data_IF_697271037003
#
_entry.id   IF_697271037003
#
_cell.length_a   1.000
_cell.length_b   1.000
_cell.length_c   1.000
_cell.angle_alpha   90.00
_cell.angle_beta   90.00
_cell.angle_gamma   90.00
#
_symmetry.space_group_name_H-M   'P 1'
#
loop_
_entity.id
_entity.type
_entity.pdbx_description
1 polymer ?
#
# COMPACT_ATOMS: atom_id res chain seq x y z
N UNK A 1 -26.45 13.92 23.01
CA UNK A 1 -26.04 13.87 21.73
C UNK A 1 -25.66 12.52 21.26
N UNK A 2 -26.02 12.55 20.12
CA UNK A 2 -25.38 10.81 19.37
C UNK A 2 -24.15 10.68 19.19
N UNK A 3 -23.46 10.26 20.07
CA UNK A 3 -22.10 9.81 19.95
C UNK A 3 -21.67 9.29 18.63
N UNK A 4 -20.89 9.73 17.89
CA UNK A 4 -20.32 9.22 16.87
C UNK A 4 -19.38 7.87 16.99
N UNK A 5 -20.12 6.78 16.49
CA UNK A 5 -19.80 5.31 16.69
C UNK A 5 -18.40 5.49 16.04
N UNK A 6 -17.57 5.86 15.21
CA UNK A 6 -15.95 5.49 15.29
C UNK A 6 -14.88 6.02 16.34
N UNK A 7 -16.03 7.61 16.76
CA UNK A 7 -14.68 7.49 18.38
C UNK A 7 -15.05 7.12 19.30
N UNK A 8 -16.97 6.31 19.57
CA UNK A 8 -16.37 5.10 20.45
C UNK A 8 -15.54 3.86 20.39
N UNK A 9 -15.60 3.47 18.83
CA UNK A 9 -14.96 2.33 18.78
C UNK A 9 -13.13 2.29 19.35
N UNK A 10 -12.77 3.70 18.66
CA UNK A 10 -11.99 3.85 19.45
C UNK A 10 -11.18 3.85 20.96
N UNK A 11 -12.16 4.83 21.46
CA UNK A 11 -12.00 4.49 23.09
C UNK A 11 -12.65 3.44 23.64
N UNK A 12 -13.32 2.74 23.27
CA UNK A 12 -13.51 1.20 23.87
C UNK A 12 -12.19 0.17 23.18
N UNK A 13 -11.37 0.47 22.43
CA UNK A 13 -10.80 -0.63 22.06
C UNK A 13 -11.56 -1.31 21.20
N UNK A 14 -12.45 -1.27 20.90
CA UNK A 14 -13.35 -2.30 20.10
C UNK A 14 -13.00 -2.87 18.58
N UNK A 15 -13.63 -3.28 18.11
CA UNK A 15 -13.80 -3.67 16.36
C UNK A 15 -14.44 -2.22 15.76
N UNK A 16 -14.18 -2.05 14.81
CA UNK A 16 -14.88 -0.64 13.92
C UNK A 16 -16.07 -1.26 13.48
N UNK A 17 -17.82 -0.36 13.77
CA UNK A 17 -18.84 -0.86 13.72
C UNK A 17 -19.11 -0.65 12.35
N UNK A 18 -19.04 -1.27 11.27
CA UNK A 18 -19.17 -1.53 10.29
C UNK A 18 -20.41 -1.53 9.58
N UNK A 19 -21.20 -2.37 10.23
CA UNK A 19 -22.54 -2.58 9.66
C UNK A 19 -23.65 -1.20 10.16
N UNK A 20 -23.20 -0.31 10.46
CA UNK A 20 -23.79 1.09 11.73
C UNK A 20 -23.33 2.26 10.92
N UNK A 21 -21.82 2.06 10.40
CA UNK A 21 -21.30 3.22 10.05
C UNK A 21 -22.02 3.73 9.16
N UNK A 22 -21.81 5.01 8.94
CA UNK A 22 -22.37 6.18 7.58
C UNK A 22 -20.72 6.60 7.04
N UNK A 23 -21.04 7.43 5.67
CA UNK A 23 -20.11 7.66 5.79
C UNK A 23 -19.96 9.72 6.25
N UNK A 24 -20.91 10.16 6.74
CA UNK A 24 -20.94 11.12 7.39
C UNK A 24 -20.60 11.00 8.62
N UNK A 25 -20.04 9.78 9.24
CA UNK A 25 -19.36 10.03 10.92
C UNK A 25 -18.08 10.22 10.51
N UNK A 26 -17.22 9.91 9.13
CA UNK A 26 -16.14 9.68 9.69
C UNK A 26 -15.01 11.01 9.32
N UNK A 27 -15.90 12.39 8.62
CA UNK A 27 -15.02 13.14 8.76
C UNK A 27 -14.98 14.37 10.30
N UNK A 28 -16.21 14.13 11.15
CA UNK A 28 -16.21 14.54 12.15
C UNK A 28 -15.59 13.77 13.03
N UNK A 29 -15.13 12.18 13.19
CA UNK A 29 -14.78 11.25 13.86
C UNK A 29 -12.84 11.86 13.59
N UNK A 30 -12.38 12.01 12.42
CA UNK A 30 -11.07 12.43 12.11
C UNK A 30 -10.75 13.14 12.95
N UNK A 31 -11.93 14.78 12.96
CA UNK A 31 -11.56 15.62 13.11
C UNK A 31 -11.36 16.06 14.58
N UNK A 32 -12.07 14.93 15.21
CA UNK A 32 -11.88 15.53 16.37
C UNK A 32 -10.44 14.81 17.26
N UNK A 33 -10.29 13.12 16.64
CA UNK A 33 -9.04 12.84 16.52
C UNK A 33 -7.82 13.67 16.42
N UNK A 34 -8.12 14.18 15.51
CA UNK A 34 -6.87 15.26 14.88
C UNK A 34 -6.79 16.83 15.98
N UNK A 35 -7.55 17.58 16.56
CA UNK A 35 -7.65 17.99 17.47
C UNK A 35 -6.84 18.01 18.71
N UNK A 36 -7.53 16.52 19.08
CA UNK A 36 -6.90 15.45 20.15
C UNK A 36 -5.45 15.60 20.37
N UNK A 37 -4.75 14.68 19.33
CA UNK A 37 -4.00 14.28 18.76
C UNK A 37 -3.17 16.17 18.81
N UNK A 38 -3.39 16.81 17.80
CA UNK A 38 -2.39 18.09 18.10
C UNK A 38 -2.49 18.76 19.39
N UNK A 39 -3.50 19.04 19.88
CA UNK A 39 -3.56 19.10 21.80
C UNK A 39 -2.22 18.44 22.60
N UNK A 40 -2.62 17.17 22.53
CA UNK A 40 -1.93 16.27 23.14
C UNK A 40 -0.55 16.36 22.64
N UNK A 41 -0.26 16.15 21.32
CA UNK A 41 1.26 16.54 21.10
C UNK A 41 2.19 17.89 21.52
N UNK A 42 0.95 18.96 21.49
CA UNK A 42 1.82 20.44 22.33
C UNK A 42 1.90 19.94 23.81
N UNK A 43 1.09 19.22 24.24
CA UNK A 43 1.47 19.21 26.13
C UNK A 43 2.86 17.81 26.06
N UNK A 44 2.84 16.88 25.50
CA UNK A 44 4.16 16.37 25.47
C UNK A 44 4.94 17.21 24.79
N UNK A 45 5.10 18.25 24.17
CA UNK A 45 6.01 18.83 23.73
C UNK A 45 6.55 20.10 25.02
N UNK A 46 5.90 20.62 25.76
CA UNK A 46 6.07 21.45 26.78
C UNK A 46 6.26 20.58 27.81
N UNK A 47 5.96 19.43 28.12
CA UNK A 47 6.68 18.85 29.23
C UNK A 47 7.91 18.37 29.02
N UNK A 48 8.22 17.89 28.01
CA UNK A 48 9.78 17.52 27.67
C UNK A 48 10.97 19.19 27.39
N UNK A 49 10.20 19.80 27.03
CA UNK A 49 10.93 21.10 27.16
C UNK A 49 11.38 21.37 28.35
N UNK A 50 11.01 21.06 29.36
CA UNK A 50 10.86 21.22 30.74
C UNK A 50 12.79 21.07 31.36
N UNK A 51 13.29 21.55 31.93
CA UNK A 51 14.91 21.37 31.95
C UNK A 51 14.80 20.41 32.93
N UNK A 52 13.54 20.33 34.13
CA UNK A 52 13.93 19.28 35.17
C UNK A 52 13.09 18.12 34.55
N UNK A 53 12.66 18.21 33.14
CA UNK A 53 12.01 16.69 32.66
C UNK A 53 12.92 15.29 33.39
N UNK A 54 12.06 14.44 33.35
CA UNK A 54 12.31 13.15 33.78
C UNK A 54 12.39 12.27 32.25
N UNK A 55 13.01 11.76 31.70
CA UNK A 55 13.16 11.30 30.75
C UNK A 55 13.22 9.48 30.59
N UNK A 56 12.18 9.06 30.85
CA UNK A 56 12.25 7.58 30.81
C UNK A 56 11.32 7.10 29.64
N UNK A 57 11.41 5.52 29.73
CA UNK A 57 10.40 5.09 28.55
C UNK A 57 8.91 5.15 28.56
N UNK A 58 8.62 5.49 29.79
CA UNK A 58 6.73 5.78 30.31
C UNK A 58 6.97 7.05 30.06
N UNK A 59 7.29 8.41 30.45
CA UNK A 59 7.77 9.97 29.86
C UNK A 59 8.03 10.02 28.25
N UNK A 60 8.23 9.43 27.45
CA UNK A 60 7.99 9.70 25.98
C UNK A 60 7.91 8.75 25.34
N UNK A 61 7.68 7.24 24.85
CA UNK A 61 7.44 6.38 24.17
C UNK A 61 5.87 5.96 24.56
N UNK A 62 5.58 5.34 25.89
CA UNK A 62 4.21 5.25 25.86
C UNK A 62 3.10 6.67 25.60
N UNK A 63 3.76 7.57 26.16
CA UNK A 63 2.93 8.70 25.51
C UNK A 63 2.15 9.26 24.17
N UNK A 64 3.84 8.92 23.36
CA UNK A 64 3.75 8.96 21.89
C UNK A 64 2.76 7.77 21.32
N UNK A 65 3.04 6.92 22.10
CA UNK A 65 1.83 5.54 21.76
C UNK A 65 0.38 5.51 21.95
N UNK A 66 0.43 6.35 22.62
CA UNK A 66 -0.88 6.46 23.25
C UNK A 66 -1.97 7.96 22.47
N UNK A 67 -0.80 8.58 22.29
CA UNK A 67 -1.78 9.97 21.28
C UNK A 67 -1.62 9.74 19.55
N UNK A 68 -0.84 8.49 19.06
CA UNK A 68 -0.88 8.10 17.84
C UNK A 68 -2.25 7.35 17.48
N UNK A 69 -2.41 6.44 18.11
CA UNK A 69 -3.04 5.31 18.18
C UNK A 69 -4.36 5.69 17.60
N UNK A 70 -5.23 6.74 18.66
CA UNK A 70 -6.96 7.25 18.06
C UNK A 70 -6.74 7.74 16.63
N UNK A 71 -6.07 8.55 16.08
CA UNK A 71 -5.72 9.01 14.51
C UNK A 71 -4.82 7.90 13.20
N UNK A 72 -4.19 7.38 14.31
CA UNK A 72 -4.08 6.08 13.55
C UNK A 72 -5.00 4.56 13.08
N UNK A 73 -5.83 4.46 14.05
CA UNK A 73 -6.91 3.66 13.79
C UNK A 73 -7.86 4.31 13.10
N UNK A 74 -7.86 5.27 13.27
CA UNK A 74 -9.25 6.18 12.10
C UNK A 74 -8.75 6.09 11.17
N UNK A 75 -7.60 6.25 10.68
CA UNK A 75 -7.15 7.09 9.43
C UNK A 75 -7.17 5.40 8.53
N UNK A 76 -6.49 4.32 9.55
CA UNK A 76 -6.45 2.76 8.87
C UNK A 76 -7.79 2.45 8.23
N UNK A 77 -8.78 2.62 8.74
CA UNK A 77 -10.19 2.37 8.94
C UNK A 77 -10.84 3.05 7.10
N UNK A 78 -10.42 4.20 7.44
CA UNK A 78 -10.89 5.05 5.70
C UNK A 78 -9.66 4.64 4.38
N UNK A 79 -8.82 4.22 5.09
CA UNK A 79 -7.88 3.40 3.69
C UNK A 79 -8.66 2.17 3.36
N UNK A 80 -8.58 1.30 4.48
CA UNK A 80 -9.59 -0.27 4.31
C UNK A 80 -10.64 -0.03 3.53
N UNK A 81 -11.75 0.90 4.00
CA UNK A 81 -13.13 0.98 3.20
C UNK A 81 -12.91 1.75 1.90
N UNK A 82 -11.53 2.58 1.54
CA UNK A 82 -11.54 3.30 0.36
C UNK A 82 -10.94 2.15 -0.47
N UNK A 83 -9.94 1.05 -0.17
CA UNK A 83 -9.97 -0.42 -0.84
C UNK A 83 -11.00 -1.42 -0.89
N UNK A 84 -11.92 -1.64 -0.09
CA UNK A 84 -12.62 -2.54 0.10
C UNK A 84 -14.33 -1.83 -0.89
N UNK A 85 -14.90 -1.13 -0.22
CA UNK A 85 -15.73 -0.51 -0.67
C UNK A 85 -16.09 1.18 -1.14
N UNK A 86 -15.17 1.64 -1.95
CA UNK A 86 -15.04 2.89 -2.55
C UNK A 86 -16.02 3.66 -3.34
N UNK A 87 -16.51 4.53 -2.46
CA UNK A 87 -17.79 5.62 -2.72
C UNK A 87 -17.05 7.02 -2.61
N UNK A 88 -17.85 7.63 -3.54
CA UNK A 88 -17.54 9.42 -3.74
C UNK A 88 -17.44 10.01 -2.38
N UNK A 89 -18.33 9.51 -1.79
CA UNK A 89 -18.73 10.18 -0.20
C UNK A 89 -17.01 10.01 0.71
N UNK A 90 -16.91 9.04 0.86
CA UNK A 90 -15.23 8.42 1.22
C UNK A 90 -14.31 8.86 0.58
N UNK A 91 -14.32 9.09 -0.67
CA UNK A 91 -12.86 9.87 -1.42
C UNK A 91 -13.40 11.29 -1.15
N UNK A 92 -14.17 12.19 -1.18
CA UNK A 92 -14.12 13.36 -0.77
C UNK A 92 -13.74 13.48 1.08
N UNK A 93 -14.12 12.76 1.54
CA UNK A 93 -13.80 12.78 2.91
C UNK A 93 -12.56 12.88 3.36
N UNK A 94 -11.43 11.70 2.22
CA UNK A 94 -10.40 11.43 2.27
C UNK A 94 -9.64 12.65 1.87
N UNK A 95 -10.07 12.86 0.71
CA UNK A 95 -9.34 14.21 -0.25
C UNK A 95 -9.06 15.47 0.83
N UNK A 96 -10.55 15.47 1.31
CA UNK A 96 -10.60 16.74 2.20
C UNK A 96 -9.53 16.81 3.17
N UNK A 97 -9.25 15.30 3.87
CA UNK A 97 -8.67 15.39 5.47
C UNK A 97 -7.72 15.11 5.17
N UNK A 98 -7.00 14.21 4.12
CA UNK A 98 -5.20 13.93 3.83
C UNK A 98 -4.58 14.81 3.99
N UNK A 99 -4.51 15.64 3.46
CA UNK A 99 -3.33 17.10 3.75
C UNK A 99 -3.35 17.35 5.38
N UNK A 100 -4.25 17.64 6.21
CA UNK A 100 -4.27 17.82 7.58
C UNK A 100 -3.59 16.66 8.76
N UNK A 101 -4.35 15.37 7.75
CA UNK A 101 -3.23 14.53 8.54
C UNK A 101 -1.94 14.07 8.35
N UNK A 102 -1.57 13.86 7.34
CA UNK A 102 -0.03 14.25 6.69
C UNK A 102 0.20 15.47 7.72
N UNK A 103 -0.08 16.63 7.52
CA UNK A 103 0.93 17.34 7.99
C UNK A 103 0.83 17.21 9.63
N UNK A 104 -0.29 16.57 10.54
CA UNK A 104 -0.20 16.49 11.86
C UNK A 104 0.89 15.16 12.46
N UNK A 105 1.19 14.42 11.37
CA UNK A 105 2.07 13.38 11.12
C UNK A 105 3.31 13.94 11.36
N UNK A 106 3.35 14.38 9.82
CA UNK A 106 4.49 15.29 9.87
C UNK A 106 5.42 16.20 11.53
N UNK A 107 4.27 17.16 11.67
CA UNK A 107 4.70 17.80 12.63
C UNK A 107 5.15 16.99 13.92
N UNK A 108 4.38 15.51 13.98
CA UNK A 108 4.98 14.70 15.39
C UNK A 108 6.54 14.23 15.01
N UNK A 109 6.55 13.58 13.60
CA UNK A 109 7.74 13.13 13.33
C UNK A 109 8.83 13.67 13.35
N UNK A 110 8.50 14.99 13.16
CA UNK A 110 9.45 16.00 13.01
C UNK A 110 9.60 16.80 14.41
N UNK A 111 9.27 16.75 15.35
CA UNK A 111 9.28 17.53 16.77
C UNK A 111 10.59 17.11 17.12
N UNK A 112 11.16 18.43 17.33
CA UNK A 112 12.93 18.63 17.39
C UNK A 112 13.00 18.21 19.35
N UNK A 113 11.60 18.38 19.57
CA UNK A 113 11.95 17.93 21.26
C UNK A 113 11.61 16.59 21.17
N UNK A 114 10.75 16.11 20.25
CA UNK A 114 10.70 14.87 20.82
C UNK A 114 11.67 14.10 20.32
N UNK A 115 12.78 14.46 19.72
CA UNK A 115 13.71 13.59 18.98
C UNK A 115 14.82 13.68 19.75
N UNK A 116 14.79 14.41 20.55
CA UNK A 116 15.85 15.26 22.00
C UNK A 116 15.70 14.41 22.73
N UNK A 117 14.51 14.06 23.18
CA UNK A 117 13.94 13.26 24.01
C UNK A 117 14.41 11.73 23.95
N UNK A 118 14.03 11.86 22.86
CA UNK A 118 13.80 9.97 22.44
C UNK A 118 15.88 9.94 21.99
N UNK A 119 16.72 10.71 22.01
CA UNK A 119 17.93 10.94 21.71
C UNK A 119 18.79 10.74 23.04
N UNK A 120 18.10 11.52 23.92
CA UNK A 120 18.57 11.23 25.88
C UNK A 120 18.30 9.63 25.87
N UNK A 121 16.92 9.90 25.53
CA UNK A 121 16.73 8.45 26.59
C UNK A 121 17.31 7.27 25.79
N UNK A 122 18.41 6.95 24.43
CA UNK A 122 18.89 6.39 23.50
C UNK A 122 20.59 6.53 24.78
N UNK A 123 20.62 7.30 24.30
CA UNK A 123 22.06 7.72 24.77
C UNK A 123 22.35 7.40 26.28
N UNK A 124 21.53 7.91 27.28
CA UNK A 124 20.94 7.45 28.51
C UNK A 124 21.43 5.84 29.51
N UNK A 125 21.93 5.93 30.54
CA UNK A 125 22.01 4.68 31.22
C UNK A 125 20.64 4.30 31.42
N UNK A 126 19.45 4.35 31.21
CA UNK A 126 18.17 3.76 31.01
C UNK A 126 18.10 2.58 30.05
N UNK A 127 19.02 3.00 28.74
CA UNK A 127 18.65 2.24 27.41
C UNK A 127 19.53 0.64 27.42
N UNK A 128 20.29 0.63 27.99
CA UNK A 128 21.08 -0.75 28.35
C UNK A 128 20.02 -1.32 29.13
N UNK A 129 18.99 -1.43 29.99
CA UNK A 129 17.71 -2.19 30.49
C UNK A 129 16.77 -1.93 29.87
N UNK A 130 16.58 -1.19 28.32
CA UNK A 130 15.13 -1.79 27.56
C UNK A 130 15.66 -2.75 27.02
N UNK A 131 14.18 -3.77 26.89
CA UNK A 131 14.12 -5.12 26.12
C UNK A 131 14.30 -4.57 24.45
N UNK A 132 14.79 -5.86 23.61
CA UNK A 132 15.27 -6.03 22.41
C UNK A 132 14.77 -4.92 22.06
N UNK A 133 13.35 -5.04 21.75
CA UNK A 133 12.29 -4.08 20.86
C UNK A 133 12.04 -2.72 21.29
N UNK A 134 12.18 -2.43 22.52
CA UNK A 134 11.92 -1.00 22.64
C UNK A 134 13.27 -0.39 22.63
N UNK A 135 14.71 -0.70 22.21
CA UNK A 135 15.88 -0.68 21.63
C UNK A 135 15.88 -0.40 20.16
N UNK A 136 14.97 -1.68 19.44
CA UNK A 136 14.81 -1.44 17.86
C UNK A 136 14.18 0.03 17.78
N UNK A 137 12.47 -0.03 18.54
CA UNK A 137 12.02 0.66 18.20
C UNK A 137 12.35 2.07 18.21
N UNK A 138 13.15 2.95 19.22
CA UNK A 138 14.17 4.12 19.01
C UNK A 138 14.83 4.02 17.79
N UNK A 139 15.53 2.68 17.82
CA UNK A 139 16.51 3.23 16.31
C UNK A 139 15.48 3.38 15.18
N UNK A 140 14.48 2.43 15.26
CA UNK A 140 13.69 2.81 13.75
C UNK A 140 12.38 3.79 13.83
N UNK A 141 12.62 4.58 14.84
CA UNK A 141 11.68 5.92 14.99
C UNK A 141 13.01 6.90 14.12
N UNK A 142 14.27 7.00 13.72
CA UNK A 142 15.17 7.36 12.93
C UNK A 142 15.22 7.09 11.72
N UNK A 143 14.34 5.99 10.88
CA UNK A 143 14.17 5.39 9.87
C UNK A 143 13.30 4.29 9.84
N UNK A 144 11.90 4.51 9.43
CA UNK A 144 10.97 3.36 8.55
C UNK A 144 9.61 3.66 7.97
N UNK A 145 9.84 2.56 6.90
CA UNK A 145 8.02 2.32 6.27
C UNK A 145 8.43 0.97 5.83
N UNK A 146 7.41 0.08 5.47
CA UNK A 146 7.39 -1.48 5.09
C UNK A 146 5.97 -1.87 4.97
N UNK A 147 5.60 -2.82 3.80
CA UNK A 147 4.38 -4.05 3.74
C UNK A 147 5.10 -4.92 2.95
N UNK A 148 3.84 -6.36 3.10
CA UNK A 148 4.01 -7.97 3.15
C UNK A 148 2.95 -8.04 2.29
N UNK A 149 2.33 -9.24 1.79
CA UNK A 149 2.40 -10.12 0.93
C UNK A 149 0.28 -10.60 1.14
N UNK A 150 0.06 -11.29 0.14
CA UNK A 150 -1.40 -11.83 0.04
C UNK A 150 -1.22 -12.86 0.69
N UNK A 151 -2.59 -13.26 0.93
CA UNK A 151 -3.47 -14.72 0.38
C UNK A 151 -5.19 -14.49 0.30
N UNK A 152 -5.38 -14.61 -0.86
CA UNK A 152 -7.63 -15.00 -0.91
C UNK A 152 -7.64 -15.25 -2.33
N UNK A 153 -6.88 -16.44 -3.38
CA UNK A 153 -7.01 -15.61 -4.77
C UNK A 153 -8.39 -16.77 -5.35
N UNK A 154 -8.94 -17.81 -4.57
CA UNK A 154 -9.82 -18.57 -4.79
C UNK A 154 -11.50 -17.61 -4.88
N UNK A 155 -11.36 -17.41 -3.30
CA UNK A 155 -12.77 -16.77 -3.25
C UNK A 155 -13.22 -15.50 -4.10
N UNK A 156 -12.17 -14.72 -4.52
CA UNK A 156 -11.82 -13.64 -5.61
C UNK A 156 -12.75 -14.24 -6.83
N UNK A 157 -12.18 -15.12 -7.23
CA UNK A 157 -12.63 -15.88 -8.70
C UNK A 157 -14.26 -15.82 -9.01
N UNK A 158 -14.76 -16.48 -7.79
CA UNK A 158 -15.78 -17.04 -8.11
C UNK A 158 -16.90 -15.66 -7.63
N UNK A 159 -16.78 -14.76 -6.64
CA UNK A 159 -17.71 -13.29 -6.94
C UNK A 159 -17.61 -12.56 -8.13
N UNK A 160 -15.89 -12.61 -8.98
CA UNK A 160 -16.09 -11.87 -10.06
C UNK A 160 -17.17 -12.35 -11.07
N UNK A 161 -16.89 -13.61 -11.67
CA UNK A 161 -18.07 -14.15 -12.48
C UNK A 161 -19.22 -13.79 -11.88
N UNK A 162 -20.01 -14.06 -11.00
CA UNK A 162 -21.04 -13.25 -10.57
C UNK A 162 -21.54 -11.82 -10.93
N UNK A 163 -20.52 -11.02 -10.55
CA UNK A 163 -20.46 -9.67 -10.63
C UNK A 163 -20.55 -9.63 -12.35
N UNK A 164 -19.94 -9.70 -13.01
CA UNK A 164 -20.15 -10.02 -15.11
C UNK A 164 -20.89 -9.81 -15.13
N UNK A 165 -21.93 -11.46 -14.95
CA UNK A 165 -23.05 -11.58 -15.44
C UNK A 165 -24.50 -10.38 -14.57
N UNK A 166 -23.98 -9.82 -13.70
CA UNK A 166 -24.53 -8.81 -12.86
C UNK A 166 -25.06 -7.73 -14.09
N UNK A 167 -23.53 -7.35 -14.13
CA UNK A 167 -23.24 -6.54 -15.09
C UNK A 167 -23.58 -6.34 -16.53
N UNK A 168 -23.87 -7.19 -17.10
CA UNK A 168 -24.35 -7.75 -18.33
C UNK A 168 -26.17 -7.31 -18.02
N UNK A 169 -26.45 -7.67 -17.14
CA UNK A 169 -28.09 -7.61 -17.36
C UNK A 169 -28.55 -5.94 -17.15
N UNK A 170 -27.22 -5.15 -16.14
CA UNK A 170 -27.87 -3.53 -15.83
C UNK A 170 -27.35 -3.23 -16.77
N UNK A 171 -26.47 -3.58 -18.18
CA UNK A 171 -26.57 -2.89 -19.31
C UNK A 171 -27.55 -3.32 -20.39
N UNK A 172 -28.42 -3.69 -19.65
CA UNK A 172 -29.80 -3.80 -20.61
C UNK A 172 -30.16 -4.89 -21.00
N UNK A 173 -29.27 -6.22 -21.20
CA UNK A 173 -29.28 -7.55 -21.51
C UNK A 173 -29.63 -8.68 -20.82
N UNK A 174 -31.11 -8.47 -20.70
CA UNK A 174 -31.99 -9.03 -19.85
C UNK A 174 -32.03 -10.83 -20.00
N UNK A 175 -31.59 -11.09 -20.66
CA UNK A 175 -31.58 -12.70 -20.65
C UNK A 175 -29.95 -12.95 -20.75
N UNK A 176 -29.23 -12.25 -19.99
CA UNK A 176 -28.16 -12.89 -20.00
C UNK A 176 -27.88 -13.81 -18.77
N UNK A 177 -27.29 -15.00 -18.81
CA UNK A 177 -26.77 -15.62 -17.91
C UNK A 177 -25.27 -15.89 -18.48
N UNK A 178 -24.72 -16.44 -17.40
CA UNK A 178 -22.93 -17.09 -17.11
C UNK A 178 -22.95 -17.85 -18.37
N UNK A 179 -23.70 -18.59 -18.99
CA UNK A 179 -23.73 -19.59 -19.86
C UNK A 179 -24.20 -18.93 -21.37
N UNK A 180 -24.87 -17.65 -21.07
CA UNK A 180 -25.89 -17.43 -22.82
C UNK A 180 -24.94 -15.84 -22.99
N UNK A 181 -24.27 -14.79 -22.19
CA UNK A 181 -24.00 -13.59 -22.74
C UNK A 181 -24.38 -12.73 -22.95
N UNK A 182 -24.48 -11.56 -23.64
CA UNK A 182 -23.14 -11.11 -23.46
C UNK A 182 -22.48 -10.90 -22.97
N UNK A 183 -20.85 -11.38 -22.67
CA UNK A 183 -20.16 -11.02 -22.12
C UNK A 183 -19.61 -9.54 -21.70
N UNK A 184 -19.39 -8.60 -20.72
CA UNK A 184 -18.27 -8.06 -20.70
C UNK A 184 -17.11 -8.30 -20.19
N UNK A 185 -15.73 -8.07 -20.43
CA UNK A 185 -14.73 -8.52 -20.22
C UNK A 185 -13.83 -7.34 -19.60
N UNK A 186 -13.77 -7.50 -18.59
CA UNK A 186 -12.75 -6.63 -17.30
C UNK A 186 -11.12 -6.57 -17.61
N UNK A 187 -10.55 -5.75 -17.54
CA UNK A 187 -8.95 -6.27 -17.41
C UNK A 187 -8.80 -6.55 -15.83
N UNK A 188 -9.77 -6.89 -15.01
CA UNK A 188 -9.32 -7.30 -13.59
C UNK A 188 -8.70 -8.76 -13.50
N UNK A 189 -7.54 -9.06 -12.89
CA UNK A 189 -6.29 -10.64 -12.68
C UNK A 189 -7.69 -11.68 -12.93
N UNK A 190 -8.76 -11.88 -12.19
CA UNK A 190 -9.59 -13.21 -12.76
C UNK A 190 -10.04 -13.07 -13.91
N UNK A 191 -10.60 -12.11 -14.83
CA UNK A 191 -10.73 -12.15 -15.95
C UNK A 191 -9.89 -12.03 -16.84
N UNK A 192 -8.94 -10.83 -16.84
CA UNK A 192 -7.95 -11.36 -17.72
C UNK A 192 -6.96 -12.22 -17.77
N UNK A 193 -6.23 -12.70 -16.91
CA UNK A 193 -5.02 -14.12 -16.84
C UNK A 193 -5.41 -15.26 -17.56
N UNK A 194 -7.15 -16.05 -17.03
CA UNK A 194 -7.91 -16.92 -17.82
C UNK A 194 -7.87 -16.47 -19.28
N UNK A 195 -8.17 -15.40 -19.51
CA UNK A 195 -8.86 -14.92 -21.07
C UNK A 195 -7.14 -15.13 -21.91
N UNK A 196 -5.58 -14.65 -21.38
CA UNK A 196 -4.33 -14.80 -21.75
C UNK A 196 -4.10 -16.18 -22.10
N UNK A 197 -4.36 -17.16 -20.91
CA UNK A 197 -4.48 -18.54 -20.58
C UNK A 197 -5.00 -19.45 -21.55
N UNK A 198 -6.12 -18.90 -21.67
CA UNK A 198 -7.52 -20.26 -22.19
C UNK A 198 -7.78 -19.94 -23.49
N UNK A 199 -7.87 -18.52 -23.65
CA UNK A 199 -8.82 -18.13 -25.71
C UNK A 199 -8.11 -18.52 -26.09
N UNK A 200 -8.63 -19.00 -27.21
CA UNK A 200 -7.86 -19.40 -28.11
C UNK A 200 -8.10 -18.45 -29.72
N UNK A 201 -8.83 -17.24 -29.35
CA UNK A 201 -8.89 -16.21 -30.25
C UNK A 201 -7.47 -14.84 -30.08
N UNK A 202 -6.42 -15.15 -30.91
CA UNK A 202 -5.35 -14.45 -30.48
C UNK A 202 -5.49 -12.66 -30.64
N UNK A 203 -6.96 -11.89 -31.53
CA UNK A 203 -7.26 -11.37 -31.55
C UNK A 203 -7.56 -10.44 -30.06
N UNK A 204 -8.60 -10.97 -29.66
CA UNK A 204 -9.09 -10.96 -28.20
C UNK A 204 -7.88 -10.65 -27.13
N UNK A 205 -6.50 -11.83 -27.13
CA UNK A 205 -5.60 -11.54 -26.80
C UNK A 205 -4.88 -10.52 -26.84
N UNK A 206 -5.01 -10.37 -27.77
CA UNK A 206 -3.91 -9.31 -28.14
C UNK A 206 -4.86 -7.71 -27.78
N UNK A 207 -5.83 -7.36 -28.01
CA UNK A 207 -6.60 -6.67 -27.61
C UNK A 207 -6.76 -6.13 -26.13
N UNK A 208 -6.82 -7.44 -25.26
CA UNK A 208 -6.47 -7.54 -23.88
C UNK A 208 -5.62 -7.05 -23.20
N UNK A 209 -4.47 -7.84 -23.94
CA UNK A 209 -3.04 -7.11 -23.38
C UNK A 209 -2.97 -5.66 -23.73
N UNK A 210 -3.10 -5.44 -24.84
CA UNK A 210 -2.60 -3.98 -24.92
C UNK A 210 -3.48 -3.18 -23.91
N UNK A 211 -5.02 -3.12 -24.26
CA UNK A 211 -5.64 -2.20 -22.87
C UNK A 211 -5.16 -2.60 -21.21
N UNK A 212 -4.68 -3.57 -21.10
CA UNK A 212 -4.39 -3.65 -19.98
C UNK A 212 -2.84 -3.30 -19.42
N UNK A 213 -1.82 -2.72 -20.91
CA UNK A 213 -0.41 -2.10 -20.48
C UNK A 213 -0.71 -0.60 -20.93
N UNK A 214 -2.09 -0.27 -21.48
CA UNK A 214 -2.35 1.38 -21.32
C UNK A 214 -2.98 1.95 -20.00
N UNK A 215 -3.47 1.00 -19.37
CA UNK A 215 -3.86 1.47 -18.37
C UNK A 215 -3.20 2.45 -17.48
N UNK A 216 -3.74 3.02 -17.04
CA UNK A 216 -3.43 4.72 -16.01
C UNK A 216 -2.48 5.43 -17.24
N UNK A 217 -2.08 5.33 -18.04
CA UNK A 217 -1.73 5.94 -18.77
C UNK A 217 -1.28 7.92 -18.72
N UNK A 218 -2.01 8.28 -18.13
CA UNK A 218 -2.08 9.72 -17.70
C UNK A 218 -1.21 9.85 -16.51
N UNK A 219 -0.84 8.72 -15.72
CA UNK A 219 0.00 9.19 -14.85
C UNK A 219 1.57 9.26 -14.61
N UNK A 220 1.80 8.66 -16.00
CA UNK A 220 3.31 9.20 -16.50
C UNK A 220 3.50 10.48 -16.03
N UNK A 221 2.96 11.97 -16.11
CA UNK A 221 3.35 13.56 -15.26
C UNK A 221 3.21 12.89 -13.58
N UNK A 222 2.71 12.28 -13.06
CA UNK A 222 2.48 11.61 -11.75
C UNK A 222 3.79 10.81 -11.48
N UNK A 223 4.06 9.97 -12.13
CA UNK A 223 5.29 8.96 -11.60
C UNK A 223 6.37 9.84 -11.65
N UNK A 224 7.09 10.78 -13.12
CA UNK A 224 7.69 11.74 -13.26
C UNK A 224 8.51 12.93 -12.24
N UNK A 225 7.03 13.34 -11.47
CA UNK A 225 6.95 14.17 -10.24
C UNK A 225 7.56 13.04 -9.11
N UNK A 226 6.98 12.21 -8.60
CA UNK A 226 7.26 11.20 -7.42
C UNK A 226 8.33 11.06 -7.50
N UNK A 227 9.65 10.42 -8.88
CA UNK A 227 10.82 10.23 -9.15
C UNK A 227 11.75 11.64 -8.50
N UNK A 228 11.04 12.69 -8.97
CA UNK A 228 11.69 13.88 -8.71
C UNK A 228 12.06 14.12 -7.28
N UNK A 229 10.86 14.33 -6.54
CA UNK A 229 10.88 14.28 -5.29
C UNK A 229 10.86 13.47 -4.32
N UNK A 230 11.54 12.02 -5.17
CA UNK A 230 12.10 11.13 -4.32
C UNK A 230 13.60 11.42 -3.98
N UNK A 231 13.68 11.76 -5.12
CA UNK A 231 15.32 12.49 -5.37
C UNK A 231 15.51 13.75 -4.52
N UNK A 232 14.75 14.50 -4.41
CA UNK A 232 15.30 15.91 -3.90
C UNK A 232 14.95 15.43 -2.25
N UNK A 233 14.45 14.71 -1.64
CA UNK A 233 14.02 13.86 -0.22
C UNK A 233 15.29 13.18 0.01
N UNK A 234 15.79 12.31 -1.13
CA UNK A 234 17.12 11.53 -0.90
C UNK A 234 18.38 12.70 -0.27
N UNK A 235 18.22 13.38 -1.31
CA UNK A 235 19.27 14.47 -1.52
C UNK A 235 19.70 15.51 -0.28
N UNK A 236 18.39 16.09 0.39
CA UNK A 236 17.71 17.16 1.76
C UNK A 236 18.82 15.82 2.76
N UNK A 237 18.83 14.75 2.65
CA UNK A 237 18.83 13.69 3.65
C UNK A 237 20.48 13.14 3.66
N UNK A 238 20.91 13.13 2.63
CA UNK A 238 22.32 13.46 2.47
C UNK A 238 22.64 12.52 1.39
N UNK A 239 21.13 11.51 0.98
CA UNK A 239 22.01 10.30 -0.18
C UNK A 239 21.79 10.36 -1.06
N UNK A 240 22.40 9.98 -2.04
CA UNK A 240 22.65 9.88 -3.74
C UNK A 240 21.85 9.69 -4.19
N UNK A 241 20.84 8.61 -3.81
CA UNK A 241 19.37 8.55 -4.17
C UNK A 241 18.32 7.76 -3.39
N UNK A 242 17.04 8.16 -3.73
CA UNK A 242 15.75 7.69 -3.10
C UNK A 242 16.46 5.82 -2.79
N UNK A 243 16.95 4.86 -3.55
CA UNK A 243 17.17 3.65 -3.19
C UNK A 243 18.46 3.30 -2.14
N UNK A 244 19.54 4.47 -1.96
CA UNK A 244 20.30 4.31 -0.96
C UNK A 244 19.09 4.66 0.21
N UNK A 245 18.43 5.91 0.19
CA UNK A 245 17.20 6.28 1.45
C UNK A 245 16.71 5.03 1.88
N UNK A 246 16.48 4.19 1.22
CA UNK A 246 15.12 2.91 1.11
C UNK A 246 15.72 1.73 1.76
N UNK A 247 17.38 2.29 1.95
CA UNK A 247 18.01 0.48 2.00
C UNK A 247 18.28 0.70 3.51
N UNK A 248 17.92 2.05 4.21
CA UNK A 248 18.37 2.25 5.40
C UNK A 248 17.50 1.25 6.57
N UNK A 249 16.82 0.84 6.30
CA UNK A 249 15.53 -0.17 7.17
C UNK A 249 15.33 -1.42 6.33
N UNK A 250 16.39 -1.52 5.07
CA UNK A 250 15.97 -2.81 4.77
C UNK A 250 17.44 -3.89 5.49
N UNK A 251 17.48 -5.32 5.24
CA UNK A 251 18.29 -5.80 5.40
C UNK A 251 19.53 -6.21 4.70
N UNK A 252 19.44 -5.96 3.07
CA UNK A 252 20.28 -5.43 2.14
C UNK A 252 21.25 -4.27 2.11
N UNK A 253 22.50 -4.92 2.36
CA UNK A 253 23.89 -4.14 2.89
C UNK A 253 23.92 -2.65 2.11
N UNK A 254 23.42 -2.50 1.01
CA UNK A 254 24.16 -1.65 0.11
C UNK A 254 23.18 -2.00 -1.19
N UNK A 255 23.25 -0.75 -2.41
CA UNK A 255 22.58 -1.08 -3.14
C UNK A 255 23.64 -1.93 -4.36
N UNK A 256 24.90 -2.00 -4.41
CA UNK A 256 25.51 -3.25 -5.37
C UNK A 256 25.46 -4.35 -4.72
N UNK A 257 25.13 -4.66 -3.50
CA UNK A 257 24.88 -6.05 -3.15
C UNK A 257 23.54 -6.62 -3.50
N UNK A 258 22.33 -5.51 -3.92
CA UNK A 258 20.92 -6.09 -4.58
C UNK A 258 21.48 -6.26 -5.58
N UNK A 259 22.20 -5.37 -6.53
CA UNK A 259 22.28 -5.70 -8.24
C UNK A 259 23.53 -6.97 -7.94
N UNK A 260 24.60 -6.65 -7.34
CA UNK A 260 24.73 -8.24 -7.82
C UNK A 260 23.96 -9.52 -7.27
N UNK A 261 22.88 -9.69 -6.55
CA UNK A 261 22.37 -10.63 -6.06
C UNK A 261 21.39 -10.74 -7.39
N UNK A 262 20.34 -9.48 -8.25
CA UNK A 262 19.47 -9.36 -9.24
C UNK A 262 20.12 -9.96 -10.66
N UNK A 263 22.07 -10.30 -10.59
CA UNK A 263 22.54 -10.43 -11.86
C UNK A 263 22.92 -11.56 -11.21
N UNK A 264 23.32 -12.24 -10.74
CA UNK A 264 23.43 -13.28 -10.52
C UNK A 264 22.07 -14.11 -10.72
N UNK A 265 20.91 -13.87 -10.15
CA UNK A 265 20.09 -14.19 -10.67
C UNK A 265 19.58 -14.57 -12.24
N UNK A 266 19.43 -13.04 -12.72
CA UNK A 266 19.37 -13.27 -14.10
C UNK A 266 20.61 -14.05 -14.83
N UNK A 267 21.56 -14.68 -14.62
CA UNK A 267 22.63 -15.20 -15.41
C UNK A 267 22.29 -16.30 -15.23
N UNK A 268 21.60 -16.76 -14.08
CA UNK A 268 21.30 -18.55 -14.18
C UNK A 268 19.97 -18.18 -14.52
N UNK A 269 19.25 -17.67 -14.74
CA UNK A 269 17.37 -17.80 -14.96
C UNK A 269 17.78 -17.20 -16.58
N UNK A 270 18.01 -16.00 -17.23
CA UNK A 270 17.60 -15.72 -18.20
C UNK A 270 18.47 -17.12 -19.66
N UNK A 271 19.27 -17.74 -19.48
CA UNK A 271 19.36 -18.79 -20.54
C UNK A 271 17.93 -19.68 -20.40
N UNK A 272 18.15 -20.34 -19.02
CA UNK A 272 16.84 -21.03 -19.32
C UNK A 272 14.98 -20.56 -19.98
N UNK A 273 15.06 -19.35 -19.49
CA UNK A 273 14.21 -18.29 -19.75
C UNK A 273 14.08 -19.05 -21.55
N UNK A 274 15.05 -18.40 -22.07
CA UNK A 274 15.31 -18.38 -23.37
C UNK A 274 15.29 -19.77 -23.98
N UNK A 275 15.60 -20.96 -23.30
CA UNK A 275 15.01 -22.41 -23.60
C UNK A 275 13.91 -22.28 -23.65
N UNK A 276 13.01 -22.35 -22.49
CA UNK A 276 11.79 -22.42 -22.30
C UNK A 276 11.25 -21.68 -23.20
N UNK A 277 11.21 -20.73 -23.74
CA UNK A 277 11.09 -19.57 -24.48
C UNK A 277 10.85 -20.15 -26.27
N UNK A 278 11.97 -20.87 -26.56
CA UNK A 278 12.24 -21.47 -27.79
C UNK A 278 11.39 -22.47 -28.01
N UNK A 279 11.30 -23.48 -26.80
CA UNK A 279 10.05 -24.46 -26.44
C UNK A 279 8.57 -24.27 -26.67
N UNK A 280 8.75 -22.86 -26.39
CA UNK A 280 6.97 -22.54 -26.71
C UNK A 280 6.90 -22.42 -28.04
N UNK A 281 7.91 -22.04 -28.59
CA UNK A 281 7.75 -21.37 -30.11
C UNK A 281 7.73 -23.09 -30.53
N UNK A 282 8.82 -23.78 -30.48
CA UNK A 282 8.27 -24.98 -31.51
C UNK A 282 7.43 -25.19 -31.13
N UNK A 283 6.48 -25.79 -29.58
CA UNK A 283 5.01 -25.80 -29.51
C UNK A 283 4.02 -25.40 -30.43
N UNK A 284 4.18 -24.22 -30.56
CA UNK A 284 3.02 -23.62 -31.31
C UNK A 284 3.01 -23.64 -33.20
N UNK A 285 5.01 -23.67 -32.91
CA UNK A 285 4.57 -23.74 -34.75
C UNK A 285 3.95 -24.76 -35.31
N UNK A 286 4.50 -25.94 -34.31
CA UNK A 286 3.76 -27.35 -34.27
C UNK A 286 2.41 -27.27 -34.90
N UNK A 287 1.75 -26.26 -34.09
CA UNK A 287 0.43 -26.02 -34.63
C UNK A 287 -0.21 -24.74 -35.56
N UNK A 288 0.67 -24.73 -36.35
CA UNK A 288 0.44 -23.41 -37.14
C UNK A 288 0.15 -22.47 -36.51
N UNK A 289 0.94 -21.80 -35.55
CA UNK A 289 0.84 -20.81 -34.67
C UNK A 289 2.01 -19.79 -35.24
N UNK A 290 2.21 -18.01 -35.80
CA UNK A 290 2.80 -17.33 -36.27
C UNK A 290 3.94 -17.57 -34.92
N UNK A 291 5.12 -17.21 -35.67
CA UNK A 291 6.14 -17.14 -34.53
C UNK A 291 6.96 -15.69 -34.97
N UNK A 292 7.75 -14.68 -34.38
CA UNK A 292 8.13 -14.88 -32.99
C UNK A 292 6.47 -15.12 -31.65
N UNK A 293 6.55 -15.32 -31.00
CA UNK A 293 5.50 -15.13 -29.68
C UNK A 293 5.65 -13.65 -29.35
N UNK A 294 4.57 -13.18 -29.41
CA UNK A 294 4.42 -12.07 -29.11
C UNK A 294 3.84 -12.00 -27.60
N UNK A 295 4.22 -11.11 -26.11
CA UNK A 295 3.59 -11.63 -25.15
C UNK A 295 2.37 -11.64 -24.99
N UNK A 296 1.61 -11.30 -25.89
CA UNK A 296 -0.12 -12.25 -25.18
C UNK A 296 -0.30 -13.78 -26.12
N UNK A 297 0.72 -14.26 -26.63
CA UNK A 297 0.47 -15.52 -27.32
C UNK A 297 1.48 -16.20 -25.83
N UNK A 298 2.47 -15.88 -25.22
CA UNK A 298 3.18 -16.88 -24.12
C UNK A 298 2.46 -17.18 -22.82
N UNK A 299 1.14 -16.66 -22.58
CA UNK A 299 0.73 -17.38 -21.37
C UNK A 299 -0.51 -18.73 -22.36
N UNK A 300 -0.79 -18.48 -23.37
CA UNK A 300 -1.66 -19.56 -23.88
C UNK A 300 -0.70 -20.98 -23.99
N UNK A 301 0.55 -20.26 -24.58
CA UNK A 301 1.33 -22.01 -25.09
C UNK A 301 2.05 -22.37 -23.98
N UNK A 302 1.74 -21.98 -22.57
CA UNK A 302 2.79 -22.41 -21.74
C UNK A 302 2.05 -23.61 -20.88
N UNK A 303 1.32 -24.45 -21.48
CA UNK A 303 0.92 -25.31 -21.16
C UNK A 303 1.61 -26.66 -21.00
#
# INVERSE_FOLDING_TARGET
>A
MVVNPLTRCVEDYSLPPYAQLRPDDIAPALRTAMAEFASDLEAIEDDLACPDAEISWESVMDRLEIIDDPLERLWCIVLQLMKAVNMPELRAAHSELEDQVVRLQNKRAQSVVVYQAMTTLRDGPAYVTLTTEQQVTIGRATASGVNLVDHDKDRFNAIHVRLQALNAVAAGHVLATAESGPWKLSLESPVYDPLLKYCASRPIREQLYRANNDKAKANEPVVVEILQLRLQLAQMLGFRSFFELSLVNNSAPSVDSVFDTLDELRNKAFPRSQAELRQLEGLAAAHNHPLPLEPWDVPYWYK
#
